data_IF_914500113820
#
_entry.id   IF_914500113820
#
_cell.length_a   1.000
_cell.length_b   1.000
_cell.length_c   1.000
_cell.angle_alpha   90.00
_cell.angle_beta   90.00
_cell.angle_gamma   90.00
#
_symmetry.space_group_name_H-M   'P 1'
#
loop_
_entity.id
_entity.type
_entity.pdbx_description
1 polymer ?
#
# COMPACT_ATOMS: atom_id res chain seq x y z
N UNK A 1 14.07 -11.05 6.96
CA UNK A 1 12.93 -11.14 6.28
C UNK A 1 12.08 -10.29 6.67
N UNK A 2 11.75 -9.32 5.73
CA UNK A 2 10.68 -8.23 5.94
C UNK A 2 9.33 -8.86 5.16
N UNK A 3 8.17 -8.56 5.48
CA UNK A 3 7.18 -8.46 4.94
C UNK A 3 6.51 -7.59 4.73
N UNK A 4 5.48 -7.20 3.76
CA UNK A 4 4.48 -5.49 3.68
C UNK A 4 3.64 -6.10 3.02
N UNK A 5 2.64 -5.72 3.75
CA UNK A 5 1.27 -6.17 3.88
C UNK A 5 -0.33 -4.82 4.24
N UNK A 6 -0.61 -4.81 2.94
CA UNK A 6 -1.68 -3.51 2.60
C UNK A 6 -2.58 -4.03 4.37
N UNK A 7 -3.51 -3.39 5.33
CA UNK A 7 -4.35 -3.81 5.81
C UNK A 7 -5.86 -4.63 5.50
N UNK A 8 -6.40 -4.05 4.24
CA UNK A 8 -7.32 -5.26 3.75
C UNK A 8 -6.51 -6.74 3.52
N UNK A 9 -5.10 -6.71 3.27
CA UNK A 9 -4.68 -8.22 3.28
C UNK A 9 -4.63 -8.70 3.97
N UNK A 10 -4.48 -8.17 5.68
CA UNK A 10 -4.18 -8.76 6.88
C UNK A 10 -5.80 -9.73 7.19
N UNK A 11 -6.77 -9.13 6.83
CA UNK A 11 -8.27 -10.02 6.72
C UNK A 11 -8.39 -11.05 5.87
N UNK A 12 -7.53 -11.06 4.86
CA UNK A 12 -6.80 -12.94 4.11
C UNK A 12 -6.95 -13.32 4.96
N UNK A 13 -7.39 -14.56 5.33
CA UNK A 13 -6.86 -15.88 6.66
C UNK A 13 -5.70 -16.46 6.31
N UNK A 14 -5.11 -16.62 4.89
CA UNK A 14 -3.83 -17.03 4.50
C UNK A 14 -2.32 -16.25 5.27
N UNK A 15 -3.06 -14.82 5.43
CA UNK A 15 -1.61 -13.86 6.17
C UNK A 15 -1.92 -14.34 7.35
N UNK A 16 -3.11 -14.53 8.38
CA UNK A 16 -2.61 -15.26 9.43
C UNK A 16 -2.45 -16.84 9.74
N UNK A 17 -2.27 -17.63 8.42
CA UNK A 17 -1.80 -18.61 8.23
C UNK A 17 0.01 -19.38 8.36
N UNK A 18 0.23 -17.99 7.06
CA UNK A 18 1.83 -17.62 7.40
C UNK A 18 2.41 -17.33 8.43
N UNK A 19 1.75 -16.45 9.10
CA UNK A 19 2.15 -15.71 10.36
C UNK A 19 2.22 -16.69 11.38
N UNK A 20 1.14 -17.61 11.45
CA UNK A 20 0.79 -19.17 12.67
C UNK A 20 1.94 -19.70 12.26
N UNK A 21 2.39 -20.16 10.53
CA UNK A 21 3.38 -20.77 10.86
C UNK A 21 5.01 -20.58 10.76
N UNK A 22 5.10 -19.24 10.62
CA UNK A 22 6.46 -18.56 10.35
C UNK A 22 6.42 -18.63 12.25
N UNK A 23 5.50 -18.48 13.45
CA UNK A 23 6.06 -18.37 14.98
C UNK A 23 6.18 -19.97 15.10
N UNK A 24 4.82 -20.77 14.96
CA UNK A 24 5.78 -22.41 15.30
C UNK A 24 6.91 -22.57 14.74
N UNK A 25 7.36 -22.22 13.62
CA UNK A 25 8.84 -22.60 13.02
C UNK A 25 10.18 -22.11 13.89
N UNK A 26 9.41 -20.86 14.83
CA UNK A 26 10.28 -19.89 14.91
C UNK A 26 11.45 -18.86 14.34
N UNK A 27 10.66 -18.55 13.18
CA UNK A 27 11.60 -17.44 12.55
C UNK A 27 11.93 -16.05 13.23
N UNK A 28 13.14 -16.49 13.62
CA UNK A 28 13.47 -14.97 14.21
C UNK A 28 13.43 -13.52 13.87
N UNK A 29 13.71 -13.61 12.24
CA UNK A 29 14.43 -13.17 11.18
C UNK A 29 13.24 -12.60 10.47
N UNK A 30 12.08 -12.54 10.37
CA UNK A 30 10.66 -12.18 10.17
C UNK A 30 10.14 -10.95 10.77
N UNK A 31 10.30 -10.62 9.63
CA UNK A 31 9.50 -8.67 10.11
C UNK A 31 8.62 -8.54 9.07
N UNK A 32 6.85 -8.26 9.93
CA UNK A 32 5.67 -8.51 8.98
C UNK A 32 5.98 -6.68 9.09
N UNK A 33 5.60 -6.11 7.71
CA UNK A 33 5.27 -4.38 7.89
C UNK A 33 4.19 -4.83 7.45
N UNK A 34 3.36 -4.32 8.16
CA UNK A 34 1.70 -3.78 8.05
C UNK A 34 1.36 -2.42 7.26
N UNK A 35 0.91 -2.26 5.95
CA UNK A 35 0.68 -0.94 5.95
C UNK A 35 -0.99 -1.01 6.12
N UNK A 36 -0.94 -0.65 7.59
CA UNK A 36 -2.55 -0.49 8.44
C UNK A 36 -2.90 0.72 8.00
N UNK A 37 -4.24 0.61 6.91
CA UNK A 37 -5.00 1.46 6.52
C UNK A 37 -6.24 1.83 7.45
N UNK A 38 -6.70 0.83 8.18
CA UNK A 38 -7.55 1.29 9.35
C UNK A 38 -8.90 2.65 9.31
N UNK A 39 -9.20 2.89 8.28
CA UNK A 39 -10.04 3.81 8.20
C UNK A 39 -11.06 2.99 7.03
N UNK A 40 -12.02 2.32 7.86
CA UNK A 40 -13.24 1.17 7.56
C UNK A 40 -14.04 2.72 6.35
N UNK A 41 -14.64 2.62 5.80
CA UNK A 41 -15.83 3.58 4.85
C UNK A 41 -16.89 3.96 5.68
N UNK A 42 -16.71 3.60 7.06
CA UNK A 42 -18.11 4.39 7.93
C UNK A 42 -17.49 4.84 9.00
N UNK A 43 -16.36 5.69 9.08
CA UNK A 43 -15.84 7.31 9.71
C UNK A 43 -15.83 7.02 11.25
N UNK A 44 -15.49 5.74 11.44
CA UNK A 44 -14.71 5.36 12.72
C UNK A 44 -13.16 4.76 12.67
N UNK A 45 -12.50 5.30 13.41
CA UNK A 45 -11.43 5.34 13.82
C UNK A 45 -11.64 3.59 14.25
N UNK A 46 -11.24 2.70 13.49
CA UNK A 46 -11.26 1.23 13.81
C UNK A 46 -9.58 0.47 14.35
N UNK A 47 -8.60 1.61 13.80
CA UNK A 47 -7.45 0.86 14.83
C UNK A 47 -5.65 2.60 14.66
N UNK A 48 -5.56 2.51 15.50
CA UNK A 48 -4.65 4.10 15.48
C UNK A 48 -3.38 3.76 15.08
N UNK A 49 -2.99 2.61 14.45
CA UNK A 49 -1.33 2.11 14.12
C UNK A 49 -0.98 3.55 13.13
N UNK A 50 -2.03 3.89 12.20
CA UNK A 50 -1.51 5.16 11.86
C UNK A 50 -1.03 6.64 12.38
N UNK A 51 -1.95 6.39 13.01
CA UNK A 51 -1.91 8.09 13.95
C UNK A 51 -0.50 8.08 14.80
N UNK A 52 -0.61 6.66 15.40
CA UNK A 52 0.84 6.11 16.57
C UNK A 52 1.69 6.42 15.62
N UNK A 53 2.01 5.64 14.41
CA UNK A 53 3.25 5.67 13.44
C UNK A 53 3.88 7.19 12.88
N UNK A 54 2.60 8.05 12.80
CA UNK A 54 2.76 9.57 12.79
C UNK A 54 3.67 10.57 14.01
N UNK A 55 3.16 9.92 14.65
CA UNK A 55 3.88 10.68 16.13
C UNK A 55 4.90 11.15 16.88
N UNK A 56 6.17 10.22 16.17
CA UNK A 56 7.51 10.47 16.42
C UNK A 56 8.07 11.47 15.26
N UNK A 57 7.69 11.96 14.34
CA UNK A 57 8.12 12.86 13.34
C UNK A 57 6.70 14.30 14.18
N UNK A 58 5.58 14.09 14.10
CA UNK A 58 4.39 15.36 14.93
C UNK A 58 5.51 15.66 16.28
N UNK A 59 6.02 15.12 17.22
CA UNK A 59 6.59 14.71 18.50
C UNK A 59 7.91 15.88 18.11
N UNK A 60 8.57 15.18 16.96
CA UNK A 60 9.34 15.97 16.88
C UNK A 60 9.73 17.68 16.34
N UNK A 61 9.03 17.77 15.23
CA UNK A 61 8.79 19.43 14.47
C UNK A 61 7.74 20.18 16.05
N UNK A 62 6.90 19.61 16.79
CA UNK A 62 6.52 20.16 18.05
C UNK A 62 7.85 20.25 19.07
N UNK A 63 8.73 19.75 19.52
CA UNK A 63 10.22 19.89 20.10
C UNK A 63 10.99 20.76 19.65
N UNK A 64 11.23 20.71 18.13
CA UNK A 64 11.66 21.99 17.53
C UNK A 64 11.13 23.30 17.65
N UNK A 65 9.91 23.86 17.73
CA UNK A 65 9.21 24.57 18.10
C UNK A 65 8.28 25.30 16.46
N UNK A 66 8.03 24.18 15.84
CA UNK A 66 7.48 24.12 14.39
C UNK A 66 6.14 24.40 14.81
N UNK A 67 5.65 25.08 13.82
CA UNK A 67 4.10 25.35 13.88
C UNK A 67 3.61 24.16 12.74
N UNK A 68 3.04 22.93 13.61
CA UNK A 68 2.47 22.05 12.72
C UNK A 68 1.24 22.27 11.67
N UNK A 69 1.45 21.95 11.00
CA UNK A 69 0.15 21.51 9.88
C UNK A 69 -0.34 20.21 9.39
N UNK A 70 -1.49 19.55 9.97
CA UNK A 70 -1.20 18.05 9.57
C UNK A 70 -2.44 18.46 8.41
N UNK A 71 -2.49 17.45 7.06
CA UNK A 71 -3.04 17.20 6.11
C UNK A 71 -3.12 15.63 6.27
N UNK A 72 -4.12 14.85 5.63
CA UNK A 72 -4.72 13.62 5.18
C UNK A 72 -5.74 13.15 4.38
N UNK A 73 -6.12 12.20 4.35
CA UNK A 73 -7.64 11.88 3.78
C UNK A 73 -8.18 10.78 4.43
N UNK A 74 -8.82 10.94 4.35
CA UNK A 74 -10.05 9.58 4.26
C UNK A 74 -11.17 9.24 3.62
N UNK A 75 -10.99 8.13 3.20
CA UNK A 75 -12.27 7.24 1.87
C UNK A 75 -11.83 7.82 1.02
N UNK A 76 -13.08 7.69 0.33
CA UNK A 76 -13.63 8.70 -1.65
C UNK A 76 -14.24 9.50 -1.56
N UNK A 77 -14.41 10.79 -0.55
CA UNK A 77 -15.43 11.54 -1.14
C UNK A 77 -15.73 12.56 -2.41
N UNK A 78 -15.34 11.68 -3.36
CA UNK A 78 -15.17 12.15 -4.81
C UNK A 78 -15.13 13.77 -4.94
N UNK A 79 -14.22 14.47 -4.19
CA UNK A 79 -14.55 15.66 -4.70
C UNK A 79 -15.18 16.83 -4.14
N UNK A 80 -16.11 16.10 -3.16
CA UNK A 80 -16.97 16.83 -2.12
C UNK A 80 -16.68 16.40 -0.82
N UNK A 81 -17.17 17.25 0.34
CA UNK A 81 -17.55 17.59 1.79
C UNK A 81 -18.73 16.26 1.90
N UNK A 82 -18.18 15.14 2.16
CA UNK A 82 -19.05 14.10 2.96
C UNK A 82 -18.63 14.37 4.41
N UNK A 83 -19.99 14.81 5.47
CA UNK A 83 -19.69 14.87 7.02
C UNK A 83 -19.11 13.26 7.50
N UNK A 84 -19.66 11.94 7.29
CA UNK A 84 -19.19 10.69 7.57
C UNK A 84 -17.32 10.90 7.04
N UNK A 85 -16.66 11.56 6.36
CA UNK A 85 -15.50 11.12 5.94
C UNK A 85 -14.57 12.30 6.41
N UNK A 86 -15.37 12.99 7.45
CA UNK A 86 -14.67 14.37 8.21
C UNK A 86 -13.40 14.50 9.06
N UNK A 87 -12.37 14.55 8.98
CA UNK A 87 -11.18 14.44 9.68
C UNK A 87 -11.22 14.75 11.34
N UNK A 88 -12.63 15.39 11.38
CA UNK A 88 -12.85 15.92 13.24
C UNK A 88 -12.44 14.50 14.01
N UNK A 89 -12.67 13.39 13.89
CA UNK A 89 -12.60 12.65 15.08
C UNK A 89 -11.01 12.10 14.89
N UNK A 90 -10.67 12.32 14.17
CA UNK A 90 -9.15 12.46 14.04
C UNK A 90 -8.10 13.48 14.84
N UNK A 91 -8.92 14.75 14.77
CA UNK A 91 -8.11 15.99 15.69
C UNK A 91 -8.14 15.32 16.89
N UNK A 92 -9.18 15.15 17.39
CA UNK A 92 -9.56 14.25 18.67
C UNK A 92 -9.06 13.70 19.32
N UNK A 93 -8.53 12.25 18.72
CA UNK A 93 -8.14 10.81 19.40
C UNK A 93 -6.58 11.60 19.05
N UNK A 94 -5.86 12.47 18.06
CA UNK A 94 -4.27 12.82 18.16
C UNK A 94 -4.44 14.06 18.71
N UNK A 95 -5.07 14.07 19.50
CA UNK A 95 -4.94 15.29 20.77
C UNK A 95 -4.43 14.77 21.84
N UNK A 96 -5.65 13.28 21.99
CA UNK A 96 -5.03 12.52 23.76
C UNK A 96 -3.70 11.50 23.48
N UNK A 97 -3.12 11.27 21.70
CA UNK A 97 -2.18 10.63 21.77
C UNK A 97 -0.89 11.63 22.61
N UNK A 98 -1.21 12.81 21.50
CA UNK A 98 -0.08 13.90 21.80
C UNK A 98 -0.12 14.53 23.19
N UNK A 99 -1.44 14.21 23.93
CA UNK A 99 -1.58 15.16 25.36
C UNK A 99 -1.38 16.52 25.07
N UNK A 100 -1.51 17.00 23.89
CA UNK A 100 -1.98 18.21 23.63
C UNK A 100 -3.24 18.60 22.39
N UNK A 101 -3.51 19.93 22.74
CA UNK A 101 -4.63 20.22 21.77
C UNK A 101 -4.34 20.20 20.19
N UNK A 102 -4.80 19.38 19.27
CA UNK A 102 -4.79 19.43 18.07
C UNK A 102 -6.15 20.39 17.34
N UNK A 103 -5.90 21.67 16.85
CA UNK A 103 -6.89 22.57 16.62
C UNK A 103 -7.45 21.81 15.23
N UNK A 104 -8.83 21.21 14.98
CA UNK A 104 -9.41 21.07 13.69
C UNK A 104 -9.81 22.36 13.04
N UNK A 105 -9.22 22.64 11.90
CA UNK A 105 -9.76 23.28 11.08
C UNK A 105 -10.51 22.89 10.01
N UNK A 106 -11.80 23.10 10.32
CA UNK A 106 -13.33 22.86 9.83
C UNK A 106 -13.37 23.52 8.61
N UNK A 107 -13.02 23.20 7.72
CA UNK A 107 -13.28 24.36 6.22
C UNK A 107 -13.70 23.21 4.91
N UNK A 108 -14.28 23.53 4.59
CA UNK A 108 -15.04 22.39 3.50
C UNK A 108 -14.00 22.75 2.33
N UNK A 109 -13.37 23.66 1.66
CA UNK A 109 -12.11 23.84 1.02
C UNK A 109 -10.70 23.76 1.17
N UNK A 110 -10.84 22.72 2.49
CA UNK A 110 -9.30 22.29 2.84
C UNK A 110 -8.56 23.28 3.22
N UNK A 111 -8.21 24.54 2.34
CA UNK A 111 -7.50 25.60 2.21
C UNK A 111 -8.57 26.59 2.14
N UNK A 112 -9.79 27.19 3.05
CA UNK A 112 -10.24 27.90 2.75
C UNK A 112 -10.20 29.11 3.83
N UNK A 113 -10.90 30.09 3.92
CA UNK A 113 -10.80 31.65 4.69
C UNK A 113 -10.76 30.72 6.10
N UNK A 114 -11.23 29.43 6.84
CA UNK A 114 -10.75 29.14 7.91
C UNK A 114 -10.01 28.36 8.73
N UNK A 115 -9.47 27.95 7.31
CA UNK A 115 -7.97 27.13 7.32
C UNK A 115 -7.14 27.98 7.53
N UNK A 116 -7.11 28.83 6.65
CA UNK A 116 -6.42 29.93 6.58
C UNK A 116 -6.28 31.13 7.86
N UNK A 117 -6.96 31.23 8.33
CA UNK A 117 -7.71 32.03 9.56
C UNK A 117 -6.76 31.27 10.91
N UNK A 118 -7.06 30.00 10.92
CA UNK A 118 -6.31 28.98 12.10
C UNK A 118 -4.95 28.72 11.70
N UNK A 119 -4.56 28.82 10.86
CA UNK A 119 -2.84 28.54 10.61
C UNK A 119 -2.42 30.36 11.06
N UNK A 120 -2.94 31.25 10.70
CA UNK A 120 -2.60 32.54 10.93
C UNK A 120 -2.62 32.73 12.42
N UNK A 121 -3.04 32.05 13.30
CA UNK A 121 -2.93 32.73 14.92
C UNK A 121 -2.07 31.60 15.78
N UNK A 122 -1.68 30.31 14.75
CA UNK A 122 -0.22 29.67 14.83
C UNK A 122 0.79 30.24 16.26
N UNK A 123 0.88 29.32 17.08
CA UNK A 123 1.99 30.03 18.07
C UNK A 123 3.23 28.62 18.07
N UNK A 124 4.42 29.08 18.02
CA UNK A 124 5.73 27.72 18.01
C UNK A 124 5.11 26.74 19.33
N UNK A 125 5.21 25.26 18.26
CA UNK A 125 4.25 24.38 19.09
C UNK A 125 2.92 24.09 19.01
N UNK A 126 2.38 24.44 18.16
CA UNK A 126 0.73 24.20 18.06
C UNK A 126 0.81 23.39 17.13
N UNK A 127 -0.41 22.83 16.87
CA UNK A 127 -0.74 21.58 16.01
C UNK A 127 -2.09 22.10 15.80
N UNK A 128 -2.29 21.54 14.28
CA UNK A 128 -3.81 21.75 12.98
C UNK A 128 -3.79 20.78 12.37
N UNK A 129 -4.58 20.37 12.26
CA UNK A 129 -5.63 19.52 11.07
C UNK A 129 -6.32 19.85 10.21
N UNK A 130 -5.89 19.98 9.20
CA UNK A 130 -6.52 20.10 8.40
C UNK A 130 -8.27 19.28 7.74
N UNK A 131 -9.42 19.64 7.49
CA UNK A 131 -10.10 19.02 6.58
C UNK A 131 -9.49 17.67 5.83
N UNK A 132 -10.01 17.00 5.05
CA UNK A 132 -10.19 15.71 4.64
C UNK A 132 -9.62 16.38 2.91
N UNK A 133 -8.29 16.20 2.85
CA UNK A 133 -7.67 16.85 1.48
C UNK A 133 -8.83 16.27 -0.11
N UNK A 134 -9.22 14.80 0.28
CA UNK A 134 -10.24 14.82 -0.85
C UNK A 134 -11.65 14.91 -1.24
N UNK A 135 -11.71 16.16 -0.32
CA UNK A 135 -12.54 16.79 -0.09
C UNK A 135 -12.60 17.83 -1.81
N UNK A 136 -11.34 18.01 -2.07
CA UNK A 136 -10.90 18.90 -3.25
C UNK A 136 -11.12 17.41 -4.35
N UNK A 137 -11.24 18.07 -5.52
CA UNK A 137 -11.24 17.22 -6.53
C UNK A 137 -9.69 17.29 -7.26
N UNK A 138 -9.34 18.12 -7.17
CA UNK A 138 -7.79 18.75 -8.09
C UNK A 138 -6.67 17.57 -7.05
N UNK A 139 -6.93 17.74 -5.38
CA UNK A 139 -6.10 16.45 -5.21
C UNK A 139 -5.49 15.37 -6.09
N UNK A 140 -6.87 14.49 -6.12
CA UNK A 140 -6.40 13.09 -6.85
C UNK A 140 -5.60 13.65 -8.09
N UNK A 141 -5.90 14.39 -9.02
CA UNK A 141 -5.38 14.64 -9.81
C UNK A 141 -4.08 15.88 -10.24
N UNK A 142 -3.56 16.08 -9.18
CA UNK A 142 -2.68 16.84 -9.10
C UNK A 142 -2.37 18.15 -9.80
N UNK A 143 -3.70 18.53 -9.48
CA UNK A 143 -3.87 19.77 -9.78
C UNK A 143 -2.75 21.29 -9.17
N UNK A 144 -2.20 22.36 -9.94
CA UNK A 144 -1.73 23.07 -9.41
C UNK A 144 -2.21 24.43 -8.73
N UNK A 145 -3.38 24.85 -8.87
CA UNK A 145 -4.23 25.82 -7.93
C UNK A 145 -4.08 25.14 -6.65
N UNK A 146 -5.01 23.69 -6.00
CA UNK A 146 -5.08 23.54 -4.98
C UNK A 146 -3.05 22.81 -4.32
N UNK A 147 -2.30 22.70 -5.13
CA UNK A 147 -0.79 22.39 -4.37
C UNK A 147 -0.31 23.89 -4.16
N UNK A 148 -0.76 25.18 -4.81
CA UNK A 148 -0.35 26.22 -4.17
C UNK A 148 -1.01 26.23 -2.89
N UNK A 149 -2.31 26.54 -2.91
CA UNK A 149 -2.66 26.58 -1.67
C UNK A 149 -2.38 25.81 -0.91
N UNK A 150 -2.19 24.80 -0.72
CA UNK A 150 -1.68 23.49 0.20
C UNK A 150 -0.09 24.49 0.46
N UNK A 151 0.45 24.55 -0.22
CA UNK A 151 1.89 25.41 -0.09
C UNK A 151 2.29 26.74 0.51
N UNK A 152 0.71 27.47 0.43
CA UNK A 152 1.16 28.73 1.04
C UNK A 152 0.53 28.99 2.66
N UNK A 153 0.36 27.31 3.05
CA UNK A 153 0.38 27.82 4.13
C UNK A 153 1.59 27.13 5.17
N UNK A 154 2.59 26.67 4.38
CA UNK A 154 4.01 26.35 4.91
C UNK A 154 5.48 26.69 4.30
N UNK A 155 6.25 26.86 5.17
CA UNK A 155 7.55 27.10 4.71
C UNK A 155 8.13 25.82 4.42
N UNK A 156 8.35 24.52 4.69
CA UNK A 156 8.90 23.43 4.56
C UNK A 156 7.49 22.47 4.48
N UNK A 157 7.39 21.52 3.70
CA UNK A 157 6.99 20.24 3.28
C UNK A 157 7.75 19.13 3.99
N UNK A 158 6.93 18.51 4.75
CA UNK A 158 7.15 16.91 5.04
C UNK A 158 5.94 15.92 4.87
N UNK A 159 6.63 15.09 3.64
CA UNK A 159 6.23 13.65 3.57
C UNK A 159 6.47 12.76 4.54
N UNK A 160 5.17 12.19 5.40
CA UNK A 160 5.24 11.19 6.38
C UNK A 160 4.24 10.26 5.54
N UNK A 161 3.46 10.13 4.70
CA UNK A 161 2.75 9.46 4.62
C UNK A 161 3.06 8.40 3.15
N UNK A 162 3.78 7.21 3.73
CA UNK A 162 4.34 6.49 2.68
C UNK A 162 3.20 5.41 1.63
N UNK A 163 2.10 4.99 2.69
CA UNK A 163 1.15 4.88 1.71
C UNK A 163 0.47 4.92 0.76
N UNK A 164 0.63 6.47 0.75
CA UNK A 164 -0.06 7.53 -0.86
C UNK A 164 1.59 7.77 -1.75
N UNK A 165 2.73 7.26 -0.89
CA UNK A 165 3.86 7.87 -1.93
C UNK A 165 4.02 7.53 -3.30
N UNK A 166 3.41 6.34 -3.48
CA UNK A 166 3.15 5.69 -5.03
C UNK A 166 2.38 6.95 -5.97
N UNK A 167 1.53 7.58 -5.37
CA UNK A 167 0.45 8.41 -6.24
C UNK A 167 1.21 10.01 -6.14
N UNK A 168 0.76 10.36 -7.81
CA UNK A 168 1.17 11.95 -7.95
C UNK A 168 -0.31 12.79 -7.26
N UNK A 169 -0.37 12.65 -6.27
CA UNK A 169 -1.93 13.71 -5.49
C UNK A 169 -1.13 15.28 -5.16
N UNK A 170 -1.72 16.38 -5.23
CA UNK A 170 -1.81 17.45 -4.84
C UNK A 170 -0.92 17.34 -3.24
N UNK A 171 -1.05 16.90 -2.22
CA UNK A 171 -0.95 17.28 -0.80
C UNK A 171 0.60 16.11 -0.78
N UNK A 172 1.41 15.20 -1.62
CA UNK A 172 2.37 14.69 -1.13
C UNK A 172 3.56 14.92 -2.79
N UNK A 173 2.67 15.06 -3.82
CA UNK A 173 3.68 15.69 -5.10
C UNK A 173 3.86 17.42 -5.39
N UNK A 174 2.33 17.80 -5.48
CA UNK A 174 2.06 19.00 -6.38
C UNK A 174 2.58 20.09 -5.21
N UNK A 175 2.43 19.94 -3.95
CA UNK A 175 3.17 20.77 -3.38
C UNK A 175 4.14 21.15 -3.47
N UNK A 176 5.25 19.99 -3.69
CA UNK A 176 6.67 19.91 -3.47
C UNK A 176 6.88 20.91 -4.41
N UNK A 177 6.36 21.13 -5.47
CA UNK A 177 6.81 22.36 -6.82
C UNK A 177 6.60 23.79 -6.33
N UNK A 178 6.29 23.99 -4.72
CA UNK A 178 5.64 25.59 -4.97
C UNK A 178 6.49 25.65 -3.02
N UNK A 179 7.38 24.72 -2.47
CA UNK A 179 7.97 24.78 -1.60
C UNK A 179 9.36 24.84 -1.39
N UNK A 180 10.32 25.49 -0.85
CA UNK A 180 11.84 25.57 -1.29
C UNK A 180 12.24 24.20 -0.61
N UNK A 181 11.37 23.98 0.38
CA UNK A 181 12.34 22.71 1.04
C UNK A 181 11.03 21.55 1.38
N UNK A 182 11.27 20.20 0.86
CA UNK A 182 10.71 19.26 1.02
C UNK A 182 11.78 17.94 1.48
N UNK A 183 11.08 17.41 2.77
CA UNK A 183 11.83 16.29 2.99
C UNK A 183 10.71 15.06 3.53
N UNK A 184 11.06 14.05 4.20
CA UNK A 184 10.59 12.93 4.74
C UNK A 184 10.12 13.11 5.81
N UNK A 185 9.52 12.65 6.92
CA UNK A 185 9.33 12.47 7.90
C UNK A 185 10.04 10.73 8.48
N UNK A 186 9.96 10.59 9.68
CA UNK A 186 10.52 9.39 10.09
C UNK A 186 9.69 7.86 9.39
N UNK A 187 8.71 7.97 9.89
CA UNK A 187 7.74 7.05 8.92
C UNK A 187 8.32 6.81 7.88
N UNK A 188 8.22 7.39 6.81
CA UNK A 188 8.92 7.10 5.37
C UNK A 188 10.35 6.98 5.27
N UNK A 189 11.18 7.75 6.21
CA UNK A 189 12.38 7.22 6.13
C UNK A 189 13.01 6.02 6.50
N UNK A 190 12.06 5.22 7.59
CA UNK A 190 11.89 4.00 8.23
C UNK A 190 11.98 3.07 6.61
N UNK A 191 10.96 3.18 6.15
CA UNK A 191 10.31 2.43 4.88
C UNK A 191 11.34 2.62 3.88
N UNK A 192 12.03 3.63 3.81
CA UNK A 192 12.86 4.08 2.52
C UNK A 192 14.12 3.01 3.59
N UNK A 193 14.78 3.24 4.17
CA UNK A 193 15.82 2.46 4.98
C UNK A 193 15.62 0.84 4.94
N UNK A 194 14.40 0.33 5.08
CA UNK A 194 13.96 -1.14 5.15
C UNK A 194 14.24 -1.20 3.71
N UNK A 195 13.07 -0.98 2.93
CA UNK A 195 12.77 -1.32 1.30
C UNK A 195 13.73 -1.52 0.71
N UNK A 196 14.66 0.03 0.99
CA UNK A 196 14.99 0.72 -0.41
C UNK A 196 16.84 -0.52 0.26
N UNK A 197 17.21 -0.76 1.36
CA UNK A 197 18.24 -1.47 1.59
C UNK A 197 17.67 -2.74 1.16
N UNK A 198 16.51 -3.43 1.74
CA UNK A 198 15.88 -4.85 1.13
C UNK A 198 16.24 -4.90 -0.44
N UNK A 199 16.08 -3.89 -1.30
CA UNK A 199 15.40 -4.10 -2.61
C UNK A 199 17.22 -3.44 -3.23
N UNK A 200 17.87 -2.94 -2.78
CA UNK A 200 19.35 -2.83 -3.43
C UNK A 200 20.61 -2.84 -3.07
N UNK A 201 20.45 -3.47 -2.05
CA UNK A 201 21.83 -4.37 -1.21
C UNK A 201 21.01 -5.59 -0.59
N UNK A 202 20.13 -6.69 -1.14
CA UNK A 202 19.95 -7.89 -0.76
C UNK A 202 20.63 -8.59 -0.20
N UNK A 203 20.77 -9.12 0.92
CA UNK A 203 21.45 -10.62 1.24
C UNK A 203 20.55 -11.67 0.59
N UNK A 204 21.62 -12.73 -0.34
CA UNK A 204 21.05 -13.20 -1.29
C UNK A 204 21.09 -14.69 -0.18
N UNK A 205 19.82 -15.92 -0.55
CA UNK A 205 19.06 -15.81 -2.12
C UNK A 205 17.91 -14.76 -1.96
N UNK A 206 17.62 -13.26 -2.41
CA UNK A 206 16.70 -12.71 -2.40
C UNK A 206 15.14 -13.29 -3.48
N UNK A 207 13.80 -13.20 -2.92
CA UNK A 207 12.78 -13.37 -3.27
C UNK A 207 11.90 -12.64 -3.44
N UNK A 208 11.27 -12.07 -4.08
CA UNK A 208 10.23 -11.46 -4.24
C UNK A 208 8.68 -12.12 -4.72
N UNK A 209 7.80 -11.93 -3.88
CA UNK A 209 6.36 -12.17 -3.95
C UNK A 209 5.55 -11.00 -4.42
N UNK A 210 4.76 -11.03 -5.47
CA UNK A 210 4.42 -10.17 -6.14
C UNK A 210 2.84 -10.91 -6.73
N UNK A 211 1.65 -9.86 -5.84
CA UNK A 211 0.35 -10.02 -5.89
C UNK A 211 -0.23 -8.90 -6.52
N UNK A 212 -1.95 -9.34 -6.17
CA UNK A 212 -2.95 -8.63 -7.04
C UNK A 212 -3.45 -8.92 -8.18
N UNK A 213 -4.78 -8.04 -8.25
CA UNK A 213 -5.86 -8.42 -9.57
C UNK A 213 -5.14 -8.46 -10.90
N UNK A 214 -4.62 -7.38 -11.45
CA UNK A 214 -4.12 -6.91 -12.53
C UNK A 214 -2.30 -6.57 -13.25
N UNK A 215 -1.84 -7.50 -14.16
CA UNK A 215 -0.76 -7.14 -14.46
C UNK A 215 -0.14 -5.95 -14.78
N UNK A 216 -1.56 -5.20 -15.72
CA UNK A 216 -1.01 -3.93 -15.86
C UNK A 216 -0.46 -3.49 -14.79
N UNK A 217 -1.42 -2.78 -13.58
CA UNK A 217 -0.65 -2.17 -12.22
C UNK A 217 0.54 -2.50 -12.10
N UNK A 218 1.47 -3.42 -12.45
CA UNK A 218 2.31 -4.27 -12.08
C UNK A 218 3.50 -4.42 -12.71
N UNK A 219 3.66 -3.70 -13.84
CA UNK A 219 4.27 -3.81 -14.59
C UNK A 219 6.06 -3.38 -14.61
N UNK A 220 6.07 -2.31 -14.36
CA UNK A 220 6.90 -1.28 -14.06
C UNK A 220 7.55 -2.36 -12.83
N UNK A 221 6.97 -2.47 -11.83
CA UNK A 221 7.37 -3.38 -10.58
C UNK A 221 8.10 -4.56 -11.08
N UNK A 222 7.75 -5.64 -11.89
CA UNK A 222 7.77 -6.69 -12.50
C UNK A 222 9.30 -6.67 -13.11
N UNK A 223 9.29 -5.24 -14.04
CA UNK A 223 10.45 -4.96 -14.63
C UNK A 223 11.48 -4.90 -13.93
N UNK A 224 11.81 -4.05 -12.46
CA UNK A 224 12.41 -3.64 -12.06
C UNK A 224 12.77 -4.56 -10.76
N UNK A 225 11.73 -5.57 -10.56
CA UNK A 225 12.35 -6.83 -9.88
C UNK A 225 13.23 -7.88 -10.26
N UNK A 226 13.04 -7.82 -12.27
CA UNK A 226 13.60 -9.22 -12.81
C UNK A 226 15.18 -8.69 -12.78
N UNK A 227 15.42 -7.63 -12.45
CA UNK A 227 16.95 -6.64 -12.31
C UNK A 227 17.70 -6.98 -10.64
N UNK A 228 16.88 -7.54 -9.90
CA UNK A 228 17.24 -7.22 -8.35
C UNK A 228 17.01 -9.09 -8.06
N UNK A 229 16.13 -9.55 -8.13
CA UNK A 229 15.86 -10.83 -7.55
C UNK A 229 16.50 -12.14 -8.08
N UNK A 230 16.44 -12.95 -6.73
CA UNK A 230 16.85 -14.53 -7.68
C UNK A 230 15.67 -15.35 -7.88
N UNK A 231 14.70 -15.28 -7.10
CA UNK A 231 12.72 -15.88 -7.37
C UNK A 231 12.25 -14.79 -7.18
N UNK A 232 11.59 -14.40 -8.35
CA UNK A 232 9.79 -14.22 -8.65
C UNK A 232 8.99 -14.85 -8.56
N UNK A 233 7.85 -14.31 -7.35
CA UNK A 233 6.49 -15.17 -7.31
C UNK A 233 5.55 -14.32 -7.93
N UNK A 234 4.72 -14.81 -8.32
CA UNK A 234 3.48 -14.69 -9.07
C UNK A 234 2.23 -14.96 -8.22
N UNK A 235 1.53 -14.24 -7.80
CA UNK A 235 0.13 -15.02 -6.97
C UNK A 235 -0.73 -13.95 -7.62
N UNK A 236 -2.07 -14.19 -6.65
CA UNK A 236 -3.39 -13.60 -6.74
C UNK A 236 -3.98 -13.89 -8.35
N UNK A 237 -5.36 -13.03 -8.44
CA UNK A 237 -5.59 -13.05 -9.84
C UNK A 237 -4.81 -12.33 -10.92
N UNK A 238 -3.93 -11.74 -11.21
CA UNK A 238 -3.02 -11.59 -11.97
C UNK A 238 -2.30 -13.18 -12.71
N UNK A 239 -2.10 -14.05 -11.85
CA UNK A 239 -1.71 -15.51 -11.63
C UNK A 239 -2.24 -16.26 -13.43
N UNK A 240 -3.71 -15.61 -13.43
CA UNK A 240 -4.49 -16.74 -14.41
C UNK A 240 -4.20 -15.58 -15.61
N UNK A 241 -3.89 -14.23 -16.18
CA UNK A 241 -3.35 -13.97 -17.18
C UNK A 241 -1.78 -14.62 -17.88
N UNK A 242 -1.31 -15.13 -16.95
CA UNK A 242 0.30 -16.09 -16.42
C UNK A 242 -0.49 -17.33 -17.51
N UNK A 243 -1.16 -17.91 -17.09
CA UNK A 243 -2.12 -19.27 -17.31
C UNK A 243 -2.49 -18.94 -18.64
N UNK A 244 -3.35 -18.08 -18.76
CA UNK A 244 -3.89 -18.10 -19.51
C UNK A 244 -2.26 -17.57 -21.58
N UNK A 245 -1.58 -16.73 -21.05
CA UNK A 245 -0.96 -16.11 -21.77
C UNK A 245 0.48 -17.75 -22.66
N UNK A 246 0.37 -18.76 -21.63
CA UNK A 246 0.47 -19.98 -21.74
C UNK A 246 -0.29 -21.36 -22.32
N UNK A 247 -1.79 -21.06 -23.01
CA UNK A 247 -2.23 -21.57 -23.13
C UNK A 247 -3.65 -22.23 -22.63
N UNK A 248 -3.72 -21.91 -21.55
CA UNK A 248 -4.55 -22.48 -20.71
C UNK A 248 -5.43 -22.10 -20.44
N UNK A 249 -6.75 -22.63 -19.37
CA UNK A 249 -8.47 -22.04 -19.40
C UNK A 249 -8.31 -21.91 -18.60
N UNK A 250 -8.98 -20.40 -17.57
CA UNK A 250 -9.23 -20.01 -16.62
C UNK A 250 -10.71 -19.16 -16.36
N UNK A 251 -11.31 -20.42 -17.24
CA UNK A 251 -12.56 -20.00 -16.61
C UNK A 251 -13.17 -18.26 -16.64
N UNK A 252 -14.21 -17.94 -15.51
CA UNK A 252 -14.47 -16.83 -14.99
C UNK A 252 -13.71 -16.18 -14.39
N UNK A 253 -12.04 -16.24 -13.79
CA UNK A 253 -11.39 -15.71 -12.99
C UNK A 253 -11.00 -14.65 -13.82
N UNK A 254 -9.76 -13.10 -13.03
CA UNK A 254 -9.66 -12.30 -13.54
C UNK A 254 -8.84 -12.53 -14.74
N UNK A 255 -8.78 -12.12 -15.57
CA UNK A 255 -8.22 -12.04 -17.16
C UNK A 255 -7.90 -10.20 -17.59
N UNK A 256 -6.43 -10.17 -18.08
CA UNK A 256 -6.22 -9.10 -18.86
C UNK A 256 -5.90 -9.84 -20.15
N UNK A 257 -6.60 -10.04 -21.38
CA UNK A 257 -6.33 -10.61 -22.59
C UNK A 257 -5.59 -9.96 -23.54
N UNK A 258 -5.03 -8.30 -23.10
CA UNK A 258 -4.46 -7.65 -23.55
C UNK A 258 -3.02 -7.84 -23.55
N UNK A 259 -3.34 -8.03 -22.07
CA UNK A 259 -1.74 -8.22 -21.59
C UNK A 259 -1.08 -9.85 -21.68
N UNK A 260 -1.33 -10.79 -22.44
CA UNK A 260 -0.94 -11.95 -22.14
C UNK A 260 0.45 -11.58 -23.16
N UNK A 261 0.61 -11.17 -24.18
CA UNK A 261 2.13 -11.27 -24.56
C UNK A 261 2.75 -10.84 -23.76
N UNK A 262 2.41 -9.33 -22.89
CA UNK A 262 3.42 -8.97 -21.85
C UNK A 262 3.71 -10.07 -21.21
N UNK A 263 2.60 -11.21 -20.21
CA UNK A 263 3.19 -11.82 -19.56
C UNK A 263 4.43 -12.90 -20.30
N UNK A 264 4.20 -13.26 -21.26
CA UNK A 264 4.79 -14.24 -22.12
C UNK A 264 6.63 -13.57 -21.96
N UNK A 265 6.63 -12.21 -22.56
CA UNK A 265 7.43 -11.92 -22.84
C UNK A 265 8.07 -11.34 -21.29
N UNK A 266 7.38 -11.50 -20.25
CA UNK A 266 8.38 -11.54 -18.76
C UNK A 266 8.62 -13.16 -18.56
N UNK A 267 7.91 -14.03 -18.88
CA UNK A 267 8.66 -15.44 -18.47
C UNK A 267 9.55 -15.35 -19.01
N UNK A 268 10.01 -15.14 -20.60
CA UNK A 268 11.19 -15.21 -21.09
C UNK A 268 12.71 -14.04 -21.19
N UNK A 269 11.73 -13.06 -20.33
CA UNK A 269 13.26 -12.08 -19.56
C UNK A 269 13.62 -12.63 -18.54
N UNK A 270 12.79 -13.22 -17.42
CA UNK A 270 12.83 -14.00 -16.33
C UNK A 270 14.19 -15.01 -16.71
N UNK A 271 13.73 -16.26 -17.58
CA UNK A 271 14.51 -16.96 -17.78
C UNK A 271 15.74 -16.54 -18.51
N UNK A 272 15.96 -15.25 -19.38
CA UNK A 272 17.05 -14.75 -20.13
C UNK A 272 18.15 -13.78 -18.63
N UNK A 273 17.40 -13.66 -17.70
CA UNK A 273 18.19 -13.20 -16.41
C UNK A 273 18.84 -14.55 -15.65
N UNK A 274 18.01 -15.41 -15.72
CA UNK A 274 18.69 -16.21 -14.76
C UNK A 274 18.10 -16.31 -13.54
N UNK A 275 16.58 -15.31 -13.41
CA UNK A 275 15.83 -15.37 -12.15
C UNK A 275 14.90 -16.69 -12.50
N UNK A 276 14.65 -17.40 -11.43
CA UNK A 276 13.31 -18.18 -11.49
C UNK A 276 11.87 -17.52 -10.92
N UNK A 277 11.68 -17.32 -12.18
CA UNK A 277 10.19 -17.19 -11.99
C UNK A 277 8.95 -18.04 -11.56
N UNK A 278 7.92 -18.17 -10.68
CA UNK A 278 7.47 -19.26 -10.26
C UNK A 278 6.34 -18.39 -9.90
N UNK A 279 4.86 -19.55 -10.99
CA UNK A 279 4.28 -19.42 -10.77
C UNK A 279 3.36 -20.12 -10.23
N UNK A 280 1.66 -20.42 -10.12
CA UNK A 280 0.89 -21.63 -9.90
C UNK A 280 1.11 -22.52 -10.57
N UNK A 281 1.03 -23.53 -10.13
CA UNK A 281 0.64 -25.12 -10.76
C UNK A 281 -0.08 -25.68 -10.36
N UNK A 282 -0.90 -25.22 -9.52
CA UNK A 282 -2.51 -25.92 -9.17
C UNK A 282 -2.93 -24.44 -8.73
N UNK A 283 -4.73 -24.51 -9.20
CA UNK A 283 -5.63 -23.74 -7.79
C UNK A 283 -6.34 -24.42 -7.02
N UNK A 284 -7.04 -23.80 -6.16
CA UNK A 284 -8.40 -23.97 -5.63
C UNK A 284 -9.51 -23.08 -6.55
N UNK A 285 -10.57 -23.73 -6.37
CA UNK A 285 -11.20 -23.06 -7.74
C UNK A 285 -12.87 -23.27 -7.28
N UNK A 286 -13.38 -22.08 -7.02
CA UNK A 286 -15.04 -22.36 -6.66
C UNK A 286 -15.91 -21.94 -7.56
N UNK A 287 -17.36 -22.33 -8.31
CA UNK A 287 -18.24 -22.38 -8.98
C UNK A 287 -19.18 -20.87 -8.33
N UNK A 288 -18.98 -20.09 -7.16
CA UNK A 288 -19.06 -18.91 -7.05
C UNK A 288 -18.22 -18.03 -6.54
N UNK A 289 -17.90 -16.96 -6.04
CA UNK A 289 -17.27 -15.92 -5.00
C UNK A 289 -17.78 -15.91 -3.68
N UNK A 290 -17.81 -17.29 -3.33
CA UNK A 290 -18.77 -16.94 -1.58
C UNK A 290 -17.95 -17.95 -0.53
N UNK A 291 -18.24 -17.83 0.47
CA UNK A 291 -18.02 -18.95 1.45
C UNK A 291 -18.14 -20.38 1.47
N UNK A 292 -19.93 -20.18 1.14
CA UNK A 292 -20.50 -21.60 0.41
C UNK A 292 -20.71 -21.64 -0.89
N UNK A 293 -19.76 -21.38 -1.49
CA UNK A 293 -19.36 -22.21 -2.92
C UNK A 293 -18.44 -23.61 -2.94
N UNK A 294 -19.12 -24.34 -4.36
CA UNK A 294 -18.57 -25.57 -3.93
C UNK A 294 -16.97 -25.30 -4.35
N UNK A 295 -16.01 -26.16 -4.10
CA UNK A 295 -14.71 -25.48 -3.94
C UNK A 295 -13.75 -27.18 -4.49
N UNK A 296 -13.17 -27.19 -5.57
CA UNK A 296 -12.15 -27.66 -6.18
C UNK A 296 -10.69 -27.74 -6.35
N UNK A 297 -9.95 -28.51 -6.73
CA UNK A 297 -8.41 -28.56 -6.89
C UNK A 297 -8.20 -28.77 -8.10
N UNK A 298 -7.59 -27.75 -8.83
CA UNK A 298 -7.65 -28.22 -10.18
C UNK A 298 -6.22 -28.04 -10.77
N UNK A 299 -5.50 -28.27 -12.02
CA UNK A 299 -4.12 -27.57 -12.35
C UNK A 299 -3.96 -26.31 -12.81
N UNK A 300 -3.13 -25.61 -12.78
CA UNK A 300 -2.71 -24.13 -13.18
C UNK A 300 -3.11 -24.29 -14.56
N UNK A 301 -4.39 -23.36 -15.65
CA UNK A 301 -4.39 -23.29 -16.81
C UNK A 301 -5.53 -24.82 -17.01
N UNK A 302 -6.18 -25.57 -16.28
CA UNK A 302 -7.68 -25.86 -16.74
C UNK A 302 -8.34 -25.62 -15.39
N UNK A 303 -8.76 -24.50 -15.71
CA UNK A 303 -10.13 -24.19 -14.79
C UNK A 303 -11.37 -24.40 -15.85
N UNK A 304 -12.64 -25.13 -15.28
CA UNK A 304 -13.55 -25.40 -16.03
C UNK A 304 -14.21 -24.20 -16.13
N UNK A 305 -14.97 -23.99 -17.43
CA UNK A 305 -16.23 -23.39 -18.04
C UNK A 305 -16.96 -23.22 -16.48
N UNK A 306 -17.24 -22.09 -16.30
CA UNK A 306 -18.41 -21.51 -14.92
C UNK A 306 -18.03 -21.63 -13.31
N UNK A 307 -16.67 -21.52 -13.78
CA UNK A 307 -15.73 -21.62 -12.36
C UNK A 307 -14.62 -20.78 -12.34
N UNK A 308 -14.16 -20.81 -11.32
CA UNK A 308 -13.16 -19.34 -11.30
C UNK A 308 -11.98 -19.77 -10.21
N UNK A 309 -10.53 -19.27 -10.28
CA UNK A 309 -9.52 -19.20 -9.20
C UNK A 309 -9.98 -18.64 -7.75
N UNK A 310 -9.62 -18.96 -7.25
CA UNK A 310 -9.82 -18.36 -5.74
C UNK A 310 -8.93 -18.15 -4.90
N UNK A 311 -8.13 -19.58 -5.14
CA UNK A 311 -6.94 -19.11 -4.79
C UNK A 311 -5.51 -20.40 -5.15
N UNK A 312 -4.43 -20.40 -4.75
CA UNK A 312 -3.12 -21.58 -5.15
C UNK A 312 -3.37 -22.67 -4.50
N UNK A 313 -3.27 -23.75 -5.19
CA UNK A 313 -3.74 -24.66 -5.00
C UNK A 313 -2.26 -25.73 -3.77
N UNK A 314 -2.57 -26.75 -3.50
CA UNK A 314 -1.84 -27.15 -1.98
C UNK A 314 0.19 -27.42 -3.09
N UNK A 315 -0.20 -27.91 -3.93
CA UNK A 315 1.16 -28.35 -4.61
C UNK A 315 1.90 -26.44 -5.25
N UNK A 316 1.12 -25.76 -5.57
CA UNK A 316 1.83 -24.50 -5.69
C UNK A 316 2.48 -23.76 -4.01
N UNK A 317 1.53 -23.76 -3.09
CA UNK A 317 1.78 -23.60 -1.50
C UNK A 317 2.86 -24.21 -1.12
N UNK A 318 3.12 -25.25 -1.44
CA UNK A 318 4.34 -26.19 -1.13
C UNK A 318 5.88 -25.82 -1.94
N UNK A 319 5.18 -25.38 -3.43
CA UNK A 319 6.83 -24.91 -4.01
C UNK A 319 7.55 -23.43 -3.55
N UNK A 320 6.08 -22.29 -3.48
CA UNK A 320 6.13 -20.91 -2.92
C UNK A 320 6.98 -21.37 -1.84
N UNK A 321 6.64 -21.96 -0.61
CA UNK A 321 7.13 -22.31 0.42
C UNK A 321 8.20 -22.83 0.85
N UNK A 322 8.92 -23.88 -0.17
CA UNK A 322 9.99 -24.45 -0.64
C UNK A 322 11.27 -23.24 -0.87
N UNK A 323 10.52 -22.26 -2.03
CA UNK A 323 11.58 -21.21 -2.42
C UNK A 323 11.61 -20.29 -1.41
N UNK A 324 10.82 -19.80 -0.77
CA UNK A 324 10.69 -18.62 1.25
C UNK A 324 11.86 -19.39 1.74
N UNK A 325 11.64 -20.70 2.00
CA UNK A 325 12.05 -21.00 3.40
C UNK A 325 13.57 -21.10 3.45
N UNK A 326 14.70 -20.85 2.02
CA UNK A 326 16.03 -20.91 2.40
C UNK A 326 16.56 -19.26 2.06
N UNK A 327 15.79 -18.20 1.86
CA UNK A 327 15.72 -16.86 1.22
C UNK A 327 16.03 -16.15 2.70
N UNK A 328 17.52 -15.14 2.08
CA UNK A 328 17.87 -14.62 2.87
C UNK A 328 17.31 -12.93 2.99
N UNK A 329 16.28 -12.82 1.81
CA UNK A 329 15.49 -11.57 1.73
C UNK A 329 14.19 -11.77 1.21
N UNK A 330 13.53 -11.65 1.81
CA UNK A 330 11.68 -11.31 1.21
C UNK A 330 10.88 -10.48 1.29
N UNK A 331 10.56 -10.00 0.04
CA UNK A 331 9.20 -8.81 0.33
C UNK A 331 8.30 -9.13 -0.58
N UNK A 332 7.23 -8.85 0.00
CA UNK A 332 6.07 -8.97 -0.63
C UNK A 332 5.11 -7.98 -0.35
#
# INVERSE_FOLDING_TARGET
>A
TYTLLGDGEIQEGQVWEASMLAGHRKLDNLVVIVDNNNLQIDGKITDENRLVAALPTIKKLIADGGKVILCSHLGKPKGQPVPELSLAPVAVRLSELLGQEVKFAADPEVVGPNAKAAVAEMKDGDVILLENTRYRAEETKNEDAFSKDLASLCDVFVNDAFGTAHRAHCSNVGVTKYVDTAVVGYLMQKEIDFLGNAVNNPERPFVAILGGAKVSSKISVIENLLDKVDTLIIGGGMAYTFAKAQGGTVGKSLLEEDYCQYALDMIEKAKAKGVKLLLPVDNVVGDDFSNDANTQVVKAGEIPEGWEGLDIGPETAKIFSDAVKDAKTVVW
#
